data_IF_165067413212
#
_entry.id   IF_165067413212
#
_cell.length_a   1.000
_cell.length_b   1.000
_cell.length_c   1.000
_cell.angle_alpha   90.00
_cell.angle_beta   90.00
_cell.angle_gamma   90.00
#
_symmetry.space_group_name_H-M   'P 1'
#
loop_
_entity.id
_entity.type
_entity.pdbx_description
1 polymer ?
#
# COMPACT_ATOMS: atom_id res chain seq x y z
N UNK A 1 9.82 24.81 9.39
CA UNK A 1 10.76 25.58 9.68
C UNK A 1 11.13 25.42 11.36
N UNK A 2 12.24 25.21 11.44
CA UNK A 2 12.72 25.83 13.06
C UNK A 2 13.03 24.54 14.18
N UNK A 3 13.94 23.72 13.60
CA UNK A 3 14.74 22.57 14.43
C UNK A 3 16.04 22.36 14.18
N UNK A 4 16.75 22.06 12.89
CA UNK A 4 17.73 22.05 12.14
C UNK A 4 18.76 23.18 12.24
N UNK A 5 18.10 24.19 11.51
CA UNK A 5 19.06 25.82 11.67
C UNK A 5 19.37 26.19 13.31
N UNK A 6 19.20 25.62 14.06
CA UNK A 6 20.08 26.08 15.09
C UNK A 6 21.19 25.20 15.33
N UNK A 7 20.90 23.97 15.11
CA UNK A 7 22.13 23.40 14.91
C UNK A 7 23.78 23.59 14.54
N UNK A 8 23.08 23.87 13.16
CA UNK A 8 24.34 24.59 12.02
C UNK A 8 25.32 25.67 12.89
N UNK A 9 24.09 26.94 12.70
CA UNK A 9 24.88 28.41 13.15
C UNK A 9 25.65 28.03 14.37
N UNK A 10 25.43 27.38 15.46
CA UNK A 10 26.41 26.96 16.79
C UNK A 10 28.07 25.87 16.24
N UNK A 11 27.55 25.27 15.30
CA UNK A 11 29.30 24.81 14.92
C UNK A 11 30.02 25.55 13.50
N UNK A 12 29.44 26.90 13.13
CA UNK A 12 30.43 27.94 12.11
C UNK A 12 31.01 28.29 13.21
N UNK A 13 30.58 28.52 14.93
CA UNK A 13 31.53 29.68 15.35
C UNK A 13 32.64 29.25 16.70
N UNK A 14 32.85 27.79 16.36
CA UNK A 14 33.74 27.20 17.57
C UNK A 14 34.46 26.58 16.83
N UNK A 15 35.26 26.68 15.07
CA UNK A 15 36.22 25.87 14.49
C UNK A 15 37.65 26.90 14.90
N UNK A 16 38.28 26.90 16.38
CA UNK A 16 39.58 27.32 16.76
C UNK A 16 40.07 26.19 17.51
N UNK A 17 40.73 24.81 16.95
CA UNK A 17 41.43 24.26 17.93
C UNK A 17 41.03 23.71 18.97
N UNK A 18 40.71 22.44 18.56
CA UNK A 18 40.77 21.37 19.53
C UNK A 18 40.27 19.59 19.23
N UNK A 19 41.18 19.33 17.85
CA UNK A 19 40.74 18.01 17.61
C UNK A 19 40.72 16.56 18.39
N UNK A 20 39.42 15.73 18.03
CA UNK A 20 39.77 14.51 19.22
C UNK A 20 38.45 14.16 19.84
N UNK A 21 37.75 14.86 20.80
CA UNK A 21 37.22 14.75 21.75
C UNK A 21 35.66 15.02 21.49
N UNK A 22 35.65 15.83 20.40
CA UNK A 22 34.53 16.60 20.30
C UNK A 22 33.82 16.35 19.35
N UNK A 23 34.80 15.48 18.30
CA UNK A 23 33.61 14.16 17.11
C UNK A 23 33.49 13.12 17.59
N UNK A 24 34.40 12.43 19.07
CA UNK A 24 34.26 11.43 18.82
C UNK A 24 32.41 11.68 20.12
N UNK A 25 32.48 12.30 20.84
CA UNK A 25 30.98 12.90 21.37
C UNK A 25 30.03 12.94 20.55
N UNK A 26 29.97 13.41 19.36
CA UNK A 26 29.25 13.25 18.10
C UNK A 26 28.88 12.55 17.68
N UNK A 27 29.91 11.12 17.14
CA UNK A 27 29.48 9.88 17.38
C UNK A 27 28.91 8.98 18.07
N UNK A 28 29.45 9.22 19.57
CA UNK A 28 28.48 8.58 20.96
C UNK A 28 26.74 9.00 20.71
N UNK A 29 26.85 10.39 20.54
CA UNK A 29 25.38 10.67 20.89
C UNK A 29 24.48 10.29 18.99
N UNK A 30 25.11 9.84 17.97
CA UNK A 30 24.34 9.47 16.95
C UNK A 30 23.74 8.32 17.12
N UNK A 31 24.87 7.47 17.68
CA UNK A 31 24.94 6.09 18.12
C UNK A 31 23.69 5.99 18.93
N UNK A 32 23.51 6.63 19.65
CA UNK A 32 22.48 6.42 21.24
C UNK A 32 20.92 7.24 20.35
N UNK A 33 21.28 8.08 19.77
CA UNK A 33 20.04 8.18 18.76
C UNK A 33 19.13 7.28 18.01
N UNK A 34 20.18 6.51 17.08
CA UNK A 34 19.84 5.90 16.37
C UNK A 34 19.32 4.25 17.29
N UNK A 35 20.11 4.33 18.29
CA UNK A 35 19.37 3.03 18.85
C UNK A 35 18.38 3.40 19.32
N UNK A 36 17.93 4.82 19.92
CA UNK A 36 16.39 5.23 20.45
C UNK A 36 15.71 5.25 19.51
N UNK A 37 15.82 5.31 17.85
CA UNK A 37 15.30 4.81 17.31
C UNK A 37 14.57 3.88 16.98
N UNK A 38 15.48 3.02 16.92
CA UNK A 38 15.65 1.19 16.45
C UNK A 38 14.71 1.07 17.96
N UNK A 39 14.98 1.49 18.88
CA UNK A 39 13.55 0.95 20.27
C UNK A 39 12.49 2.11 20.00
N UNK A 40 12.19 2.71 19.39
CA UNK A 40 10.46 3.58 19.41
C UNK A 40 10.56 2.55 18.22
N UNK A 41 10.57 2.06 17.11
CA UNK A 41 10.38 1.59 15.79
C UNK A 41 10.24 0.14 16.46
N UNK A 42 10.67 -0.73 17.25
CA UNK A 42 10.18 -1.92 17.80
C UNK A 42 9.13 -1.76 18.65
N UNK A 43 8.90 -0.66 19.49
CA UNK A 43 8.17 -0.27 20.45
C UNK A 43 6.80 -0.13 19.55
N UNK A 44 6.67 0.09 18.87
CA UNK A 44 5.56 0.62 17.91
C UNK A 44 5.04 -0.60 17.17
N UNK A 45 5.71 -1.49 16.81
CA UNK A 45 5.31 -2.62 16.28
C UNK A 45 5.26 -3.64 17.18
N UNK A 46 5.39 -3.56 18.41
CA UNK A 46 4.87 -4.11 19.76
C UNK A 46 3.40 -3.85 19.97
N UNK A 47 3.35 -2.18 20.08
CA UNK A 47 1.65 -2.31 20.24
C UNK A 47 0.91 -2.20 19.16
N UNK A 48 1.35 -2.21 17.73
CA UNK A 48 0.68 -2.79 16.80
C UNK A 48 0.23 -4.08 17.20
N UNK A 49 1.26 -4.86 17.29
CA UNK A 49 1.21 -6.40 17.62
C UNK A 49 0.18 -6.54 18.88
N UNK A 50 0.43 -5.90 19.66
CA UNK A 50 -0.92 -6.13 20.56
C UNK A 50 -1.87 -5.24 20.37
N UNK A 51 -2.33 -4.81 19.53
CA UNK A 51 -3.76 -3.79 19.65
C UNK A 51 -4.24 -4.78 18.77
N UNK A 52 -3.62 -5.36 17.49
CA UNK A 52 -4.12 -6.50 16.63
C UNK A 52 -4.44 -8.04 17.63
N UNK A 53 -3.67 -8.23 18.34
CA UNK A 53 -3.99 -9.16 19.73
C UNK A 53 -5.22 -8.67 20.77
N UNK A 54 -5.64 -7.60 21.21
CA UNK A 54 -6.88 -6.90 21.71
C UNK A 54 -7.76 -7.00 20.60
N UNK A 55 -7.68 -7.01 19.25
CA UNK A 55 -8.75 -7.28 18.59
C UNK A 55 -9.22 -8.71 18.12
N UNK A 56 -8.20 -9.66 18.55
CA UNK A 56 -8.00 -11.26 18.50
C UNK A 56 -8.79 -11.40 19.57
N UNK A 57 -8.72 -10.85 20.65
CA UNK A 57 -9.30 -11.24 21.95
C UNK A 57 -10.80 -10.84 22.15
N UNK A 58 -11.02 -9.79 21.16
CA UNK A 58 -12.74 -9.27 21.30
C UNK A 58 -13.08 -10.19 20.76
N UNK A 59 -12.92 -10.34 18.98
CA UNK A 59 -13.61 -11.33 18.36
C UNK A 59 -13.34 -13.20 19.07
N UNK A 60 -12.90 -13.67 19.82
CA UNK A 60 -12.77 -14.40 20.59
C UNK A 60 -13.64 -14.36 21.72
N UNK A 61 -13.62 -13.29 22.26
CA UNK A 61 -14.85 -12.84 23.43
C UNK A 61 -16.34 -12.87 22.60
N UNK A 62 -16.72 -12.23 21.60
CA UNK A 62 -17.88 -12.17 21.11
C UNK A 62 -18.51 -13.69 20.25
N UNK A 63 -17.59 -14.53 20.38
CA UNK A 63 -17.98 -15.97 20.21
C UNK A 63 -18.65 -16.57 21.08
N UNK A 64 -18.73 -15.88 22.29
CA UNK A 64 -19.73 -15.90 23.48
C UNK A 64 -21.24 -15.71 23.57
N UNK A 65 -21.00 -14.33 22.95
CA UNK A 65 -22.59 -13.80 22.66
C UNK A 65 -23.00 -14.45 21.70
N UNK A 66 -22.23 -15.07 20.62
CA UNK A 66 -22.93 -15.79 19.26
C UNK A 66 -24.19 -16.88 20.14
N UNK A 67 -24.65 -17.10 21.34
CA UNK A 67 -25.71 -17.79 22.14
C UNK A 67 -27.03 -16.79 22.16
N UNK A 68 -26.60 -15.77 21.87
CA UNK A 68 -28.11 -14.60 22.31
C UNK A 68 -28.65 -14.65 20.51
N UNK A 69 -27.09 -14.31 19.65
CA UNK A 69 -27.83 -13.86 18.21
C UNK A 69 -28.32 -14.90 17.35
N UNK A 70 -27.67 -16.04 17.93
CA UNK A 70 -27.72 -17.42 16.76
C UNK A 70 -29.51 -18.33 17.31
N UNK A 71 -30.05 -17.22 18.53
CA UNK A 71 -31.25 -18.17 18.86
C UNK A 71 -32.36 -17.20 18.13
N UNK A 72 -31.99 -15.96 18.07
CA UNK A 72 -32.90 -14.62 18.08
C UNK A 72 -33.32 -15.38 16.02
N UNK A 73 -31.83 -15.69 15.55
CA UNK A 73 -31.91 -16.03 14.20
C UNK A 73 -32.81 -17.47 13.84
N UNK A 74 -32.27 -18.20 14.63
CA UNK A 74 -32.30 -19.42 14.18
C UNK A 74 -34.44 -19.55 14.67
N UNK A 75 -35.27 -18.86 15.31
CA UNK A 75 -36.37 -18.19 15.46
C UNK A 75 -37.08 -17.51 14.45
N UNK A 76 -36.13 -16.94 13.61
CA UNK A 76 -36.62 -16.54 12.25
C UNK A 76 -37.24 -17.05 11.23
N UNK A 77 -38.67 -16.67 10.65
CA UNK A 77 -38.96 -17.73 9.81
C UNK A 77 -38.42 -17.96 8.36
N UNK A 78 -37.64 -17.33 8.04
CA UNK A 78 -36.59 -16.57 6.89
C UNK A 78 -35.62 -16.23 7.42
N UNK A 79 -34.39 -16.90 7.77
CA UNK A 79 -33.36 -16.62 8.89
C UNK A 79 -32.32 -15.70 7.58
N UNK A 80 -32.80 -15.93 6.27
CA UNK A 80 -31.51 -15.45 5.29
C UNK A 80 -32.08 -14.06 5.12
N UNK A 81 -33.64 -13.76 4.61
CA UNK A 81 -33.82 -12.83 4.39
C UNK A 81 -33.33 -12.00 6.09
N UNK A 82 -33.81 -11.99 6.84
CA UNK A 82 -33.68 -11.29 8.56
C UNK A 82 -32.33 -10.87 8.05
N UNK A 83 -31.05 -11.91 8.35
CA UNK A 83 -29.75 -11.42 8.46
C UNK A 83 -29.50 -10.16 7.08
N UNK A 84 -30.31 -10.95 6.12
CA UNK A 84 -29.80 -9.36 5.27
C UNK A 84 -30.43 -8.14 5.25
N UNK A 85 -32.04 -7.95 5.84
CA UNK A 85 -32.43 -6.82 6.15
C UNK A 85 -31.15 -6.55 6.86
N UNK A 86 -31.08 -6.96 8.11
CA UNK A 86 -30.03 -6.26 8.81
C UNK A 86 -28.92 -5.69 8.48
N UNK A 87 -27.99 -6.60 7.65
CA UNK A 87 -26.66 -6.14 7.55
C UNK A 87 -27.11 -4.81 6.51
N UNK A 88 -27.96 -4.77 5.79
CA UNK A 88 -28.35 -3.67 4.89
C UNK A 88 -28.60 -2.47 5.75
N UNK A 89 -29.38 -2.59 6.80
CA UNK A 89 -29.97 -1.43 7.70
C UNK A 89 -28.60 -1.17 9.14
N UNK A 90 -28.00 -1.84 9.28
CA UNK A 90 -26.71 -1.58 9.81
C UNK A 90 -25.19 -0.81 8.86
N UNK A 91 -25.29 -1.25 7.22
CA UNK A 91 -24.89 -0.50 6.24
C UNK A 91 -25.31 0.55 6.38
N UNK A 92 -26.54 1.27 6.03
CA UNK A 92 -27.09 2.50 5.87
C UNK A 92 -26.32 3.12 7.12
N UNK A 93 -26.12 3.03 8.54
CA UNK A 93 -25.56 3.40 9.44
C UNK A 93 -24.10 3.51 9.86
N UNK A 94 -23.57 2.53 8.90
CA UNK A 94 -22.26 2.75 8.13
C UNK A 94 -22.10 4.18 7.55
N UNK A 95 -22.80 4.43 6.48
CA UNK A 95 -22.90 5.45 5.42
C UNK A 95 -22.94 6.59 5.98
N UNK A 96 -24.17 6.74 7.31
CA UNK A 96 -23.90 7.95 7.74
C UNK A 96 -23.07 8.22 9.20
N UNK A 97 -21.85 7.33 9.10
CA UNK A 97 -20.87 7.46 10.09
C UNK A 97 -21.31 7.36 11.70
N UNK A 98 -22.80 6.43 11.80
CA UNK A 98 -23.43 6.47 13.13
C UNK A 98 -22.85 5.25 13.36
N UNK A 99 -21.78 4.11 12.76
CA UNK A 99 -21.69 3.63 13.51
C UNK A 99 -19.97 3.00 12.38
N UNK A 100 -19.32 2.48 13.32
CA UNK A 100 -18.25 2.12 12.84
C UNK A 100 -17.38 1.37 12.38
N UNK A 101 -16.59 0.83 11.39
CA UNK A 101 -16.24 -0.02 10.12
C UNK A 101 -16.50 -1.29 10.76
N UNK A 102 -15.74 -1.36 11.59
CA UNK A 102 -15.28 -2.80 12.91
C UNK A 102 -16.35 -3.12 13.62
N UNK A 103 -17.22 -2.28 13.90
CA UNK A 103 -18.71 -2.69 14.32
C UNK A 103 -19.37 -3.42 13.50
N UNK A 104 -19.35 -2.60 12.32
CA UNK A 104 -20.33 -3.40 11.15
C UNK A 104 -19.95 -4.84 10.26
N UNK A 105 -18.29 -4.56 10.18
CA UNK A 105 -17.71 -5.75 10.02
C UNK A 105 -17.90 -7.31 10.62
N UNK A 106 -18.12 -6.90 12.13
CA UNK A 106 -18.66 -7.78 13.17
C UNK A 106 -19.55 -8.21 13.01
N UNK A 107 -20.45 -7.37 13.53
CA UNK A 107 -22.07 -7.71 13.37
C UNK A 107 -22.56 -8.46 11.72
N UNK A 108 -21.71 -8.15 10.56
CA UNK A 108 -21.60 -9.04 9.25
C UNK A 108 -21.14 -10.63 9.63
N UNK A 109 -20.04 -10.59 10.23
CA UNK A 109 -19.66 -11.85 10.39
C UNK A 109 -20.19 -12.40 11.10
N UNK A 110 -20.80 -12.05 12.08
CA UNK A 110 -21.92 -13.41 13.07
C UNK A 110 -22.76 -13.79 12.85
N UNK A 111 -23.93 -12.57 11.69
CA UNK A 111 -25.30 -13.17 10.79
C UNK A 111 -24.57 -13.98 9.94
N UNK A 112 -23.21 -13.87 9.13
CA UNK A 112 -22.91 -14.19 8.36
C UNK A 112 -22.58 -16.00 8.62
N UNK A 113 -22.31 -16.13 9.51
CA UNK A 113 -21.37 -17.43 10.19
C UNK A 113 -23.14 -17.99 10.83
N UNK A 114 -23.58 -17.31 11.49
CA UNK A 114 -24.93 -18.11 11.61
C UNK A 114 -25.87 -18.69 9.92
N UNK A 115 -25.49 -18.48 9.44
CA UNK A 115 -25.79 -18.91 7.79
C UNK A 115 -25.34 -19.96 7.14
N UNK A 116 -23.98 -20.02 7.48
CA UNK A 116 -23.43 -21.13 6.49
C UNK A 116 -23.61 -22.57 6.76
N UNK A 117 -24.25 -22.76 7.88
CA UNK A 117 -24.51 -24.17 7.77
C UNK A 117 -25.79 -24.86 7.86
N UNK A 118 -27.36 -23.47 8.01
CA UNK A 118 -28.23 -23.67 7.96
C UNK A 118 -29.16 -22.74 7.56
N UNK A 119 -28.81 -22.31 6.37
CA UNK A 119 -29.75 -21.58 5.99
C UNK A 119 -29.92 -21.96 4.36
N UNK A 120 -31.43 -21.92 3.99
CA UNK A 120 -31.57 -21.94 2.14
C UNK A 120 -32.16 -20.70 2.00
N UNK A 121 -31.39 -20.06 1.01
CA UNK A 121 -31.06 -18.90 0.42
C UNK A 121 -31.46 -19.02 -1.12
N UNK A 122 -32.95 -18.55 -1.15
CA UNK A 122 -33.73 -18.56 -2.30
C UNK A 122 -33.47 -17.46 -3.25
N UNK A 123 -33.29 -17.88 -4.71
CA UNK A 123 -32.76 -17.71 -5.76
C UNK A 123 -32.92 -15.84 -5.79
N UNK A 124 -34.10 -15.12 -5.13
CA UNK A 124 -34.68 -13.99 -5.14
C UNK A 124 -33.42 -13.89 -4.16
N UNK A 125 -33.14 -13.86 -3.04
CA UNK A 125 -32.35 -13.51 -1.65
C UNK A 125 -31.21 -13.61 -2.55
N UNK A 126 -30.57 -14.42 -3.59
CA UNK A 126 -29.43 -14.07 -3.65
C UNK A 126 -29.12 -13.08 -4.96
N UNK A 127 -30.34 -12.58 -5.49
CA UNK A 127 -29.77 -11.29 -6.63
C UNK A 127 -30.13 -10.22 -5.94
N UNK A 128 -30.73 -9.96 -4.68
CA UNK A 128 -31.23 -8.80 -3.92
C UNK A 128 -29.37 -8.60 -3.17
N UNK A 129 -29.21 -10.05 -2.41
CA UNK A 129 -27.79 -10.39 -1.90
C UNK A 129 -26.77 -9.86 -3.07
N UNK A 130 -26.45 -10.15 -4.32
CA UNK A 130 -25.54 -9.55 -5.07
C UNK A 130 -25.45 -8.63 -5.38
N UNK A 131 -26.91 -7.78 -5.96
CA UNK A 131 -27.08 -5.82 -5.92
C UNK A 131 -26.40 -5.26 -4.71
N UNK A 132 -26.84 -6.09 -3.58
CA UNK A 132 -25.98 -5.25 -2.08
C UNK A 132 -24.64 -5.42 -2.57
N UNK A 133 -23.90 -6.47 -2.39
CA UNK A 133 -22.78 -6.70 -2.60
C UNK A 133 -21.98 -6.34 -3.51
N UNK A 134 -22.39 -5.69 -4.54
CA UNK A 134 -21.99 -4.71 -5.26
C UNK A 134 -22.09 -3.19 -5.06
N UNK A 135 -23.15 -2.76 -3.80
CA UNK A 135 -23.26 -1.54 -2.84
C UNK A 135 -21.95 -1.43 -2.62
N UNK A 136 -21.58 -2.45 -1.85
CA UNK A 136 -20.95 -2.49 -0.77
C UNK A 136 -19.85 -2.37 -1.03
N UNK A 137 -19.17 -3.15 -2.31
CA UNK A 137 -17.76 -2.66 -3.18
C UNK A 137 -17.81 -1.49 -3.70
N UNK A 138 -18.57 -0.70 -3.63
CA UNK A 138 -18.52 0.78 -4.21
C UNK A 138 -18.31 1.47 -3.55
N UNK A 139 -18.86 1.45 -1.89
CA UNK A 139 -18.31 2.11 -1.01
C UNK A 139 -16.74 1.91 0.03
N UNK A 140 -16.52 0.61 0.16
CA UNK A 140 -14.89 0.29 0.09
C UNK A 140 -14.10 0.83 -0.81
N UNK A 141 -14.54 1.20 -2.17
CA UNK A 141 -13.81 1.77 -3.15
C UNK A 141 -13.54 2.97 -2.67
N UNK A 142 -14.90 3.94 -2.97
CA UNK A 142 -14.67 5.83 -2.41
C UNK A 142 -13.52 5.40 -0.67
N UNK A 143 -13.72 4.53 -0.12
CA UNK A 143 -13.02 4.71 1.63
C UNK A 143 -11.70 4.43 1.04
N UNK A 144 -10.98 3.73 0.42
CA UNK A 144 -9.63 3.80 0.16
C UNK A 144 -9.02 2.29 1.00
N UNK A 145 -8.27 2.59 1.73
CA UNK A 145 -8.06 1.36 2.64
C UNK A 145 -8.64 0.60 3.02
N UNK A 146 -9.19 -0.91 2.75
CA UNK A 146 -10.54 -1.53 3.32
C UNK A 146 -9.72 -2.92 3.98
N UNK A 147 -9.77 -2.75 5.35
CA UNK A 147 -9.37 -3.06 6.62
C UNK A 147 -9.76 -4.78 6.18
N UNK A 148 -8.49 -5.90 7.09
CA UNK A 148 -8.71 -7.24 6.71
C UNK A 148 -10.14 -7.85 7.25
N UNK A 149 -10.31 -7.45 8.58
CA UNK A 149 -11.53 -7.84 8.84
C UNK A 149 -13.35 -7.24 7.98
N UNK A 150 -13.46 -6.34 7.36
CA UNK A 150 -14.09 -5.50 6.19
C UNK A 150 -13.97 -6.86 4.93
N UNK A 151 -12.71 -7.32 4.73
CA UNK A 151 -12.33 -8.10 3.15
C UNK A 151 -13.10 -9.64 4.10
N UNK A 152 -12.74 -10.03 5.12
CA UNK A 152 -13.20 -11.04 5.77
C UNK A 152 -15.05 -10.83 5.88
N UNK A 153 -15.42 -9.79 6.46
CA UNK A 153 -17.21 -9.99 6.39
C UNK A 153 -17.88 -9.99 5.03
N UNK A 154 -17.17 -9.69 3.79
CA UNK A 154 -17.75 -9.09 2.73
C UNK A 154 -17.18 -10.53 2.01
N UNK A 155 -16.51 -11.71 2.35
CA UNK A 155 -16.13 -12.89 1.82
C UNK A 155 -16.89 -13.84 2.19
N UNK A 156 -17.48 -13.61 3.83
CA UNK A 156 -18.52 -14.62 4.27
C UNK A 156 -19.46 -14.44 3.80
N UNK A 157 -20.02 -12.87 3.82
CA UNK A 157 -21.80 -12.30 3.39
C UNK A 157 -21.60 -13.51 1.95
N UNK A 158 -20.71 -13.42 0.83
CA UNK A 158 -20.94 -13.98 -0.24
C UNK A 158 -20.51 -15.34 -0.27
N UNK A 159 -20.16 -16.23 0.65
CA UNK A 159 -20.48 -17.30 0.62
C UNK A 159 -21.55 -17.83 1.48
N UNK A 160 -22.05 -17.09 2.72
CA UNK A 160 -23.38 -17.29 2.88
C UNK A 160 -24.70 -17.30 2.26
N UNK A 161 -24.51 -16.69 1.07
CA UNK A 161 -25.49 -16.29 0.25
C UNK A 161 -25.29 -17.08 -1.10
N UNK A 162 -23.78 -18.29 -1.02
CA UNK A 162 -23.56 -18.72 -2.13
C UNK A 162 -23.86 -18.01 -3.10
N UNK A 163 -22.75 -16.86 -3.44
CA UNK A 163 -23.06 -15.83 -4.82
C UNK A 163 -21.38 -16.12 -5.35
N UNK A 164 -20.40 -17.15 -4.43
CA UNK A 164 -18.42 -17.09 -4.99
C UNK A 164 -18.47 -17.80 -6.24
N UNK A 165 -19.84 -18.45 -6.90
CA UNK A 165 -19.63 -18.53 -8.52
C UNK A 165 -20.16 -17.47 -9.37
N UNK A 166 -21.07 -16.56 -9.25
CA UNK A 166 -20.87 -15.66 -9.52
C UNK A 166 -20.51 -14.10 -9.50
N UNK A 167 -19.35 -14.47 -8.82
CA UNK A 167 -18.25 -13.58 -8.16
C UNK A 167 -16.67 -13.25 -9.84
N UNK A 168 -16.57 -12.49 -9.63
CA UNK A 168 -15.21 -12.72 -10.90
C UNK A 168 -13.94 -13.16 -9.87
N UNK A 169 -13.60 -14.69 -10.01
CA UNK A 169 -12.53 -15.16 -9.29
C UNK A 169 -11.67 -14.81 -9.16
N UNK A 170 -10.73 -14.10 -10.01
CA UNK A 170 -9.72 -13.29 -9.99
C UNK A 170 -9.65 -12.41 -8.77
N UNK A 171 -10.70 -11.39 -8.74
CA UNK A 171 -10.63 -10.43 -7.44
C UNK A 171 -11.02 -11.35 -6.18
N UNK A 172 -11.62 -12.39 -6.34
CA UNK A 172 -12.20 -13.27 -5.20
C UNK A 172 -10.40 -13.54 -4.58
N UNK A 173 -10.23 -14.27 -5.34
CA UNK A 173 -8.56 -14.56 -5.11
C UNK A 173 -7.49 -13.95 -4.60
N UNK A 174 -7.42 -12.17 -5.06
CA UNK A 174 -6.85 -11.29 -4.39
C UNK A 174 -7.41 -10.59 -3.05
N UNK A 175 -8.74 -10.74 -2.83
CA UNK A 175 -9.12 -10.57 -1.56
C UNK A 175 -8.88 -11.50 -0.65
N UNK A 176 -8.93 -12.98 -0.99
CA UNK A 176 -8.46 -14.10 -0.28
C UNK A 176 -6.94 -13.92 0.25
N UNK A 177 -6.20 -13.37 -0.64
CA UNK A 177 -4.25 -13.14 -0.78
C UNK A 177 -4.05 -12.16 0.08
N UNK A 178 -4.44 -10.98 0.19
CA UNK A 178 -4.97 -10.12 1.22
C UNK A 178 -5.48 -10.34 2.50
N UNK A 179 -6.58 -11.20 2.93
CA UNK A 179 -7.09 -12.06 3.74
C UNK A 179 -5.72 -12.70 4.74
N UNK A 180 -4.80 -13.45 3.25
CA UNK A 180 -4.20 -14.45 4.09
C UNK A 180 -2.51 -13.74 4.27
N UNK A 181 -2.39 -12.75 4.36
CA UNK A 181 -1.53 -11.95 4.33
C UNK A 181 -1.54 -10.99 5.47
N UNK A 182 -2.52 -10.42 5.61
CA UNK A 182 -2.85 -10.01 6.48
C UNK A 182 -3.77 -10.26 8.30
N UNK A 183 -4.01 -11.71 7.76
CA UNK A 183 -4.70 -12.22 9.25
C UNK A 183 -3.78 -13.15 9.56
N UNK A 184 -3.08 -13.12 10.93
CA UNK A 184 -2.33 -14.30 11.65
C UNK A 184 -3.29 -15.49 12.30
N UNK A 185 -4.46 -15.18 12.63
CA UNK A 185 -5.57 -15.85 12.96
C UNK A 185 -6.37 -16.79 12.63
N UNK A 186 -6.97 -18.03 12.75
CA UNK A 186 -7.63 -19.01 12.17
C UNK A 186 -9.20 -18.39 11.80
N UNK A 187 -9.84 -17.85 11.19
CA UNK A 187 -10.95 -16.87 11.40
C UNK A 187 -12.46 -17.85 11.26
N UNK A 188 -13.40 -17.91 12.13
CA UNK A 188 -14.77 -18.42 12.32
C UNK A 188 -15.64 -18.81 10.54
N UNK A 189 -15.37 -19.67 9.94
CA UNK A 189 -15.87 -20.11 8.98
C UNK A 189 -14.94 -20.26 7.87
N UNK A 190 -13.87 -20.27 8.25
CA UNK A 190 -12.61 -20.20 6.96
C UNK A 190 -12.68 -21.27 6.55
N UNK A 191 -12.94 -22.67 6.99
CA UNK A 191 -13.48 -23.96 5.79
C UNK A 191 -14.63 -24.09 4.99
N UNK A 192 -15.48 -22.97 5.51
CA UNK A 192 -16.47 -22.38 4.38
C UNK A 192 -15.78 -21.60 3.13
N UNK A 193 -15.44 -21.19 3.29
CA UNK A 193 -14.71 -19.98 2.71
C UNK A 193 -13.66 -20.36 1.44
N UNK A 194 -12.92 -21.36 1.51
CA UNK A 194 -12.06 -22.31 1.13
C UNK A 194 -13.06 -23.12 0.07
N UNK A 195 -14.14 -23.85 0.43
CA UNK A 195 -14.78 -24.43 -0.13
C UNK A 195 -15.43 -23.67 -1.49
N UNK A 196 -16.44 -22.80 -0.90
CA UNK A 196 -17.06 -22.07 -1.64
C UNK A 196 -16.41 -21.07 -2.71
N UNK A 197 -15.29 -20.71 -2.47
CA UNK A 197 -14.47 -19.52 -3.15
C UNK A 197 -13.08 -20.09 -3.85
N UNK A 198 -12.46 -21.29 -3.50
CA UNK A 198 -11.77 -21.91 -4.17
C UNK A 198 -11.62 -23.43 -4.51
N UNK A 199 -12.91 -23.98 -4.55
CA UNK A 199 -13.52 -25.07 -4.59
C UNK A 199 -12.58 -26.54 -3.82
N UNK A 200 -12.15 -27.38 -5.24
CA UNK A 200 -11.43 -28.25 -3.97
C UNK A 200 -9.76 -28.54 -4.18
N UNK A 201 -8.90 -28.92 -3.65
CA UNK A 201 -7.86 -28.48 -3.27
C UNK A 201 -7.03 -29.18 -4.67
N UNK A 202 -7.87 -29.80 -5.11
CA UNK A 202 -7.15 -30.06 -6.60
C UNK A 202 -6.68 -29.16 -7.69
N UNK A 203 -7.80 -27.54 -7.53
CA UNK A 203 -7.93 -26.51 -7.92
C UNK A 203 -6.90 -25.32 -7.98
N UNK A 204 -6.29 -25.54 -6.50
CA UNK A 204 -5.37 -24.72 -5.91
C UNK A 204 -4.66 -24.17 -6.83
N UNK A 205 -3.95 -25.55 -7.59
CA UNK A 205 -2.43 -25.27 -8.26
C UNK A 205 -2.86 -24.13 -9.60
N UNK A 206 -3.99 -24.76 -10.02
CA UNK A 206 -4.36 -23.70 -11.46
C UNK A 206 -4.86 -22.37 -10.67
N UNK A 207 -5.19 -21.75 -9.63
CA UNK A 207 -5.75 -20.60 -8.72
C UNK A 207 -4.41 -19.71 -8.81
N UNK A 208 -3.22 -20.69 -8.55
CA UNK A 208 -1.71 -20.34 -7.95
C UNK A 208 -1.34 -20.22 -9.39
N UNK A 209 -0.90 -20.80 -10.05
CA UNK A 209 -0.72 -19.81 -12.00
C UNK A 209 -1.69 -19.24 -12.28
N UNK A 210 -2.96 -18.72 -12.39
CA UNK A 210 -3.83 -17.86 -12.23
C UNK A 210 -2.95 -16.17 -11.84
N UNK A 211 -2.63 -16.53 -10.71
CA UNK A 211 -1.95 -15.37 -9.70
C UNK A 211 -0.61 -15.23 -10.28
N UNK A 212 0.00 -15.83 -10.65
CA UNK A 212 1.56 -15.48 -11.14
C UNK A 212 1.26 -15.02 -12.56
N UNK A 213 0.24 -15.18 -13.28
CA UNK A 213 0.12 -15.13 -14.81
C UNK A 213 -0.34 -13.18 -14.63
N UNK A 214 -0.95 -13.16 -13.17
CA UNK A 214 -1.36 -11.47 -13.30
C UNK A 214 -0.45 -10.99 -12.60
N UNK A 215 0.94 -11.27 -12.24
CA UNK A 215 1.94 -10.47 -11.49
C UNK A 215 1.32 -10.87 -10.28
N UNK A 216 0.54 -11.42 -9.50
CA UNK A 216 0.11 -11.01 -7.91
C UNK A 216 0.79 -11.79 -7.35
N UNK A 217 2.87 -12.10 -7.47
CA UNK A 217 2.95 -12.74 -6.63
C UNK A 217 3.30 -13.21 -5.08
N UNK A 218 2.44 -11.75 -4.37
CA UNK A 218 2.76 -11.97 -2.77
C UNK A 218 2.11 -13.01 -2.53
N UNK A 219 0.79 -12.63 -3.36
CA UNK A 219 -0.54 -13.39 -3.18
C UNK A 219 -0.53 -15.01 -3.29
N UNK A 220 0.69 -15.06 -4.78
CA UNK A 220 0.08 -16.52 -5.05
C UNK A 220 1.26 -17.15 -3.93
N UNK A 221 2.33 -16.83 -3.34
CA UNK A 221 3.41 -17.13 -2.38
C UNK A 221 2.22 -17.35 -1.13
N UNK A 222 1.38 -16.57 -1.03
CA UNK A 222 0.32 -16.29 0.68
C UNK A 222 -0.09 -18.05 0.36
N UNK A 223 -1.06 -18.50 -0.86
CA UNK A 223 -1.83 -19.38 -1.15
C UNK A 223 -0.79 -20.74 -1.33
N UNK A 224 0.77 -20.65 -1.85
CA UNK A 224 1.74 -21.22 -1.80
C UNK A 224 1.90 -22.02 -0.48
N UNK A 225 2.05 -21.19 0.25
CA UNK A 225 2.84 -21.28 2.24
C UNK A 225 1.47 -21.81 2.73
N UNK A 226 0.14 -21.54 2.67
CA UNK A 226 -1.05 -21.68 3.15
C UNK A 226 -1.29 -23.32 2.98
N UNK A 227 -1.30 -23.54 1.77
CA UNK A 227 -1.76 -25.11 1.00
C UNK A 227 -0.69 -26.03 0.64
N UNK A 228 0.61 -25.66 1.68
CA UNK A 228 1.51 -26.41 1.40
C UNK A 228 1.86 -26.66 0.06
N UNK A 229 2.34 -25.85 -0.71
CA UNK A 229 2.72 -26.34 -2.60
C UNK A 229 3.93 -25.75 -2.67
N UNK A 230 4.93 -25.59 -2.09
CA UNK A 230 6.27 -25.19 -2.26
C UNK A 230 7.62 -26.31 -2.94
N UNK A 231 6.78 -27.05 -3.29
CA UNK A 231 7.54 -28.36 -3.99
C UNK A 231 7.62 -27.86 -5.19
N UNK A 232 6.25 -27.78 -5.51
CA UNK A 232 5.21 -27.41 -6.98
C UNK A 232 5.68 -25.91 -7.49
N UNK A 233 5.60 -25.32 -6.64
CA UNK A 233 5.83 -23.79 -6.48
C UNK A 233 7.09 -22.75 -5.74
N UNK A 234 8.15 -22.82 -6.00
CA UNK A 234 9.10 -22.56 -4.76
C UNK A 234 8.69 -20.97 -4.92
N UNK A 235 8.47 -20.71 -3.39
CA UNK A 235 8.21 -18.77 -3.15
C UNK A 235 8.98 -17.90 -3.53
N UNK A 236 10.50 -18.85 -3.46
CA UNK A 236 11.28 -17.64 -3.17
C UNK A 236 11.76 -16.85 -4.85
N UNK A 237 11.46 -18.28 -6.15
CA UNK A 237 11.68 -16.99 -7.10
C UNK A 237 10.97 -16.77 -7.65
N UNK A 238 9.20 -16.13 -7.07
CA UNK A 238 8.23 -15.75 -7.33
C UNK A 238 8.68 -14.35 -6.45
N UNK A 239 8.72 -14.20 -5.03
CA UNK A 239 9.55 -13.26 -4.25
C UNK A 239 10.21 -12.45 -5.20
N UNK A 240 11.31 -12.81 -5.86
CA UNK A 240 12.52 -12.37 -6.72
C UNK A 240 11.66 -11.52 -8.32
N UNK A 241 11.34 -12.20 -8.24
CA UNK A 241 10.30 -11.76 -9.64
C UNK A 241 9.46 -10.33 -9.31
N UNK A 242 9.22 -10.59 -8.10
CA UNK A 242 7.92 -9.71 -7.70
C UNK A 242 8.69 -8.48 -7.62
N UNK A 243 10.00 -8.72 -6.65
CA UNK A 243 10.92 -7.68 -6.34
C UNK A 243 11.52 -6.54 -7.53
N UNK A 244 12.07 -8.03 -8.47
CA UNK A 244 12.12 -6.70 -10.01
C UNK A 244 11.12 -5.97 -10.71
N UNK A 245 9.95 -6.87 -10.77
CA UNK A 245 8.71 -6.02 -11.09
C UNK A 245 8.09 -4.64 -10.40
N UNK A 246 8.54 -4.35 -9.65
CA UNK A 246 8.54 -3.26 -8.43
C UNK A 246 9.49 -2.23 -8.79
N UNK A 247 10.79 -2.41 -8.77
CA UNK A 247 11.66 -1.96 -9.36
C UNK A 247 11.19 -1.58 -10.82
N UNK A 248 10.88 -2.14 -11.90
CA UNK A 248 10.60 -1.85 -13.26
C UNK A 248 9.12 -0.60 -13.12
N UNK A 249 8.32 -0.67 -12.65
CA UNK A 249 7.23 -0.07 -12.47
C UNK A 249 7.84 0.80 -11.88
N UNK A 250 8.24 1.40 -10.50
CA UNK A 250 8.83 2.54 -10.13
C UNK A 250 9.55 3.13 -10.99
N UNK A 251 10.71 2.76 -11.87
CA UNK A 251 10.96 3.52 -12.89
C UNK A 251 10.51 3.29 -14.06
N UNK A 252 9.26 3.19 -14.47
CA UNK A 252 8.29 3.65 -15.72
C UNK A 252 7.30 4.56 -14.89
N UNK A 253 6.88 4.69 -13.56
CA UNK A 253 6.34 5.89 -13.30
C UNK A 253 7.55 7.27 -13.40
N UNK A 254 8.41 6.94 -13.16
CA UNK A 254 9.82 7.98 -13.12
C UNK A 254 9.64 8.84 -14.65
N UNK A 255 9.94 7.52 -15.70
CA UNK A 255 9.98 7.91 -16.86
C UNK A 255 8.84 8.54 -17.28
N UNK A 256 7.37 8.19 -17.13
CA UNK A 256 6.47 8.89 -18.40
C UNK A 256 5.67 9.89 -17.51
N UNK A 257 5.91 10.11 -16.23
CA UNK A 257 6.12 11.84 -15.51
C UNK A 257 7.47 12.32 -15.33
N UNK A 258 7.76 13.54 -15.24
CA UNK A 258 8.72 14.19 -15.08
C UNK A 258 8.53 15.23 -13.71
N UNK A 259 7.34 15.10 -13.28
CA UNK A 259 6.80 16.28 -12.18
C UNK A 259 7.06 15.75 -10.55
N UNK A 260 7.06 16.57 -9.93
CA UNK A 260 7.49 16.02 -8.50
C UNK A 260 6.27 15.24 -7.98
N UNK A 261 4.92 15.14 -8.18
CA UNK A 261 3.81 14.26 -7.76
C UNK A 261 4.21 12.63 -8.50
N UNK A 262 4.63 12.79 -9.90
CA UNK A 262 5.19 11.69 -10.19
C UNK A 262 6.17 10.79 -9.08
N UNK A 263 7.05 11.80 -9.09
CA UNK A 263 7.63 10.58 -8.48
C UNK A 263 7.60 10.43 -7.32
N UNK A 264 6.64 11.18 -6.09
CA UNK A 264 6.35 11.08 -5.15
C UNK A 264 5.27 9.66 -4.90
N UNK A 265 3.91 9.97 -6.34
CA UNK A 265 3.87 8.32 -5.93
C UNK A 265 4.30 7.05 -6.71
N UNK A 266 5.75 7.29 -7.24
CA UNK A 266 6.72 6.39 -7.46
C UNK A 266 7.36 5.73 -6.13
N UNK A 267 7.70 6.89 -5.21
CA UNK A 267 8.74 6.29 -3.98
C UNK A 267 6.83 5.31 -3.03
N UNK A 268 6.11 6.50 -3.22
CA UNK A 268 4.51 5.51 -2.58
C UNK A 268 4.35 4.33 -2.61
N UNK A 269 4.35 4.34 -4.36
CA UNK A 269 4.00 2.68 -4.80
C UNK A 269 5.48 1.36 -4.42
N UNK A 270 6.42 1.96 -4.57
CA UNK A 270 7.47 1.39 -3.99
C UNK A 270 7.65 1.08 -2.56
N UNK A 271 7.83 1.77 -1.60
CA UNK A 271 7.34 2.14 -0.75
C UNK A 271 6.46 0.89 0.33
N UNK A 272 5.08 1.15 -0.24
CA UNK A 272 3.53 0.00 -0.03
C UNK A 272 4.25 -1.22 -0.39
N UNK A 273 4.78 -1.53 -1.73
CA UNK A 273 4.76 -2.91 -2.09
C UNK A 273 6.54 -3.52 -1.52
N UNK A 274 7.13 -2.54 -0.99
CA UNK A 274 8.32 -3.41 -0.03
C UNK A 274 7.87 -3.78 1.12
N UNK A 275 7.12 -2.72 1.66
CA UNK A 275 6.38 -3.29 3.10
C UNK A 275 5.53 -4.73 2.88
N UNK A 276 4.50 -4.44 2.10
CA UNK A 276 3.75 -5.84 1.42
C UNK A 276 4.83 -7.24 1.53
N UNK A 277 6.26 -6.90 0.40
CA UNK A 277 6.66 -8.47 0.20
C UNK A 277 7.41 -8.39 2.16
N UNK A 278 7.61 -7.35 2.20
CA UNK A 278 8.52 -7.54 4.05
C UNK A 278 7.44 -8.40 4.90
N UNK A 279 6.18 -7.84 4.97
CA UNK A 279 5.28 -8.96 6.05
C UNK A 279 5.18 -10.36 5.33
N UNK A 280 4.91 -10.23 3.52
CA UNK A 280 4.82 -11.73 3.64
C UNK A 280 6.21 -12.80 3.96
N UNK A 281 7.66 -12.10 3.58
CA UNK A 281 8.09 -12.73 4.02
C UNK A 281 8.24 -13.20 5.90
N UNK A 282 7.99 -12.03 6.60
CA UNK A 282 8.01 -12.54 8.11
C UNK A 282 6.47 -13.27 8.36
N UNK A 283 6.05 -13.51 7.94
CA UNK A 283 4.51 -14.06 8.14
C UNK A 283 4.84 -15.70 8.12
N UNK A 284 5.39 -15.98 6.18
CA UNK A 284 5.54 -17.23 6.09
C UNK A 284 7.15 -17.65 6.77
N UNK A 285 7.88 -17.08 7.49
CA UNK A 285 8.85 -17.87 7.99
C UNK A 285 10.26 -17.56 6.59
N UNK A 286 10.01 -16.83 5.53
CA UNK A 286 11.01 -17.03 4.38
C UNK A 286 12.32 -16.07 4.17
N UNK A 287 12.93 -15.62 5.82
CA UNK A 287 13.94 -14.94 5.84
C UNK A 287 15.13 -15.40 5.76
N UNK A 288 15.50 -17.22 6.26
CA UNK A 288 16.82 -18.11 5.63
C UNK A 288 16.69 -18.03 4.32
N UNK A 289 15.42 -17.91 3.57
CA UNK A 289 15.82 -18.10 1.95
C UNK A 289 15.57 -16.67 0.97
N UNK A 290 15.23 -15.74 1.97
CA UNK A 290 15.46 -13.93 1.19
C UNK A 290 15.57 -13.58 2.03
N UNK A 291 17.37 -12.98 2.30
CA UNK A 291 17.39 -11.86 3.60
C UNK A 291 16.52 -10.75 3.75
N UNK A 292 15.74 -9.97 4.62
CA UNK A 292 15.08 -8.82 4.54
C UNK A 292 15.62 -7.39 4.61
N UNK A 293 16.94 -7.82 5.07
CA UNK A 293 17.96 -6.57 5.23
C UNK A 293 17.84 -5.28 4.28
N UNK A 294 18.59 -6.05 2.97
CA UNK A 294 18.72 -5.13 1.77
C UNK A 294 17.42 -4.40 1.39
N UNK A 295 15.83 -4.87 1.84
CA UNK A 295 14.44 -4.49 1.69
C UNK A 295 14.50 -3.65 2.63
N UNK A 296 14.58 -4.04 3.98
CA UNK A 296 14.65 -2.70 5.51
C UNK A 296 15.02 -1.45 5.22
N UNK A 297 16.64 -1.87 4.59
CA UNK A 297 17.29 -0.45 3.99
C UNK A 297 16.94 0.42 3.10
N UNK A 298 16.35 -0.37 2.12
CA UNK A 298 15.71 0.36 1.07
C UNK A 298 14.19 1.32 1.26
N UNK A 299 13.76 0.45 2.34
CA UNK A 299 12.28 1.44 2.70
C UNK A 299 12.91 2.30 3.70
N UNK A 300 13.54 2.36 4.64
CA UNK A 300 14.20 3.36 5.11
C UNK A 300 14.74 4.69 4.34
N UNK A 301 15.03 4.05 3.40
CA UNK A 301 15.55 5.49 2.20
C UNK A 301 14.67 5.95 1.32
N UNK A 302 14.00 5.25 1.01
CA UNK A 302 12.35 5.89 0.06
C UNK A 302 11.57 6.65 1.15
N UNK A 303 11.47 6.21 2.65
CA UNK A 303 11.32 6.99 4.35
C UNK A 303 11.72 8.51 3.78
N UNK A 304 13.01 8.23 4.13
CA UNK A 304 13.96 9.52 4.05
C UNK A 304 13.65 10.86 2.56
N UNK A 305 13.52 10.23 1.53
CA UNK A 305 13.11 10.87 0.04
C UNK A 305 11.75 11.65 0.30
N UNK A 306 10.59 10.85 1.12
CA UNK A 306 9.59 11.26 0.88
C UNK A 306 9.33 12.59 2.19
N UNK A 307 9.98 12.44 3.19
CA UNK A 307 10.48 13.56 4.09
C UNK A 307 11.02 14.83 3.61
N UNK A 308 12.19 14.59 2.84
CA UNK A 308 13.14 16.01 2.52
C UNK A 308 11.54 16.30 0.76
N UNK A 309 11.02 15.92 0.59
CA UNK A 309 10.19 16.22 -0.66
C UNK A 309 8.65 16.67 0.05
N UNK A 310 8.66 16.42 1.34
CA UNK A 310 7.20 17.03 1.89
C UNK A 310 8.12 18.32 2.41
N UNK A 311 9.24 18.43 3.00
CA UNK A 311 10.45 19.94 3.61
C UNK A 311 10.06 21.02 2.35
N UNK A 312 10.80 20.46 1.27
CA UNK A 312 10.89 21.26 0.32
C UNK A 312 9.75 21.59 -0.40
N UNK A 313 8.62 20.96 -0.53
CA UNK A 313 6.83 21.55 -0.94
C UNK A 313 6.62 22.55 0.16
N UNK A 314 6.94 22.01 1.16
CA UNK A 314 6.42 22.80 2.64
C UNK A 314 7.20 24.72 2.55
N UNK A 315 8.74 24.44 2.15
CA UNK A 315 9.31 25.68 1.52
C UNK A 315 9.29 26.53 0.38
N UNK A 316 8.41 26.16 -0.44
CA UNK A 316 8.02 26.56 -1.51
C UNK A 316 6.52 26.99 -1.53
N UNK A 317 5.92 26.48 -0.93
CA UNK A 317 4.76 27.02 -0.31
C UNK A 317 4.91 28.39 0.55
N UNK A 318 5.66 28.24 1.44
CA UNK A 318 5.97 29.11 2.52
C UNK A 318 6.66 30.47 1.58
N UNK A 319 7.05 30.23 0.27
CA UNK A 319 7.66 31.31 -0.26
C UNK A 319 6.74 31.80 -1.41
N UNK A 320 5.71 31.38 -2.15
CA UNK A 320 4.23 31.70 -2.64
C UNK A 320 3.74 32.76 -1.68
N UNK A 321 3.69 32.39 -0.61
CA UNK A 321 2.72 32.68 0.44
C UNK A 321 3.48 34.42 0.56
N UNK A 322 4.70 34.51 0.67
CA UNK A 322 5.36 35.52 1.01
C UNK A 322 5.89 36.07 0.15
N UNK A 323 5.54 36.11 -1.57
CA UNK A 323 5.44 36.82 -2.39
C UNK A 323 3.88 37.57 -3.36
N UNK A 324 3.36 36.75 -2.63
CA UNK A 324 1.68 37.15 -2.36
C UNK A 324 1.26 38.12 -1.18
N UNK A 325 1.48 38.02 -0.34
CA UNK A 325 1.43 38.79 0.62
C UNK A 325 2.29 40.23 0.67
N UNK A 326 3.45 40.53 -0.31
CA UNK A 326 4.42 41.23 -0.69
C UNK A 326 3.74 42.60 -1.61
N UNK A 327 2.38 42.35 -2.56
CA UNK A 327 1.84 42.80 -3.44
C UNK A 327 1.13 44.16 -3.02
N UNK A 328 0.50 43.88 -1.37
CA UNK A 328 -0.59 44.99 -1.17
C UNK A 328 -0.03 46.12 0.22
N UNK A 329 1.12 46.49 -0.31
CA UNK A 329 1.01 47.74 0.25
C UNK A 329 1.90 48.85 -0.78
N UNK A 330 1.37 49.58 -1.38
CA UNK A 330 1.88 51.11 -2.32
C UNK A 330 2.38 51.98 -1.54
N UNK A 331 3.62 52.62 -2.13
CA UNK A 331 3.75 53.99 -2.99
C UNK A 331 4.98 54.66 -2.98
N UNK A 332 4.60 54.80 -4.07
CA UNK A 332 5.28 55.79 -5.25
C UNK A 332 6.79 55.68 -5.35
N UNK A 333 7.21 55.74 -6.52
CA UNK A 333 8.35 56.28 -6.88
C UNK A 333 9.19 57.48 -6.85
N UNK A 334 10.21 57.95 -7.13
CA UNK A 334 10.33 58.57 -8.14
C UNK A 334 12.21 58.20 -8.96
N UNK A 335 11.95 58.01 -10.37
CA UNK A 335 13.15 56.96 -11.06
C UNK A 335 14.85 57.78 -11.29
N UNK A 336 15.62 57.12 -11.89
CA UNK A 336 16.55 57.49 -12.84
C UNK A 336 17.06 56.53 -13.06
N UNK A 337 17.77 56.49 -14.88
CA UNK A 337 18.30 55.68 -15.32
C UNK A 337 19.70 55.23 -15.32
N UNK A 338 20.52 54.20 -16.19
CA UNK A 338 21.67 54.13 -16.13
C UNK A 338 21.97 52.92 -14.92
N UNK A 339 22.43 51.52 -15.83
CA UNK A 339 23.67 50.76 -15.85
C UNK A 339 24.20 50.51 -14.54
N UNK A 340 24.14 48.86 -14.40
CA UNK A 340 24.91 47.92 -13.86
C UNK A 340 24.39 46.95 -13.46
N UNK A 341 24.85 46.01 -13.97
CA UNK A 341 25.28 44.14 -13.74
C UNK A 341 24.79 42.99 -14.36
N UNK A 342 24.61 42.80 -15.80
CA UNK A 342 25.22 41.30 -15.69
C UNK A 342 26.51 40.57 -14.62
N UNK A 343 26.49 39.49 -15.21
CA UNK A 343 27.14 38.50 -14.89
C UNK A 343 27.35 37.95 -13.18
N UNK A 344 26.67 36.67 -13.08
CA UNK A 344 27.17 35.54 -13.43
C UNK A 344 26.48 34.34 -12.68
N UNK A 345 26.11 33.71 -14.17
CA UNK A 345 26.94 31.75 -13.72
C UNK A 345 27.23 31.34 -15.31
N UNK A 346 28.18 31.26 -15.28
CA UNK A 346 28.75 30.55 -15.98
C UNK A 346 28.46 28.99 -16.17
N UNK A 347 28.52 28.35 -17.61
CA UNK A 347 28.82 27.54 -18.52
C UNK A 347 28.02 27.16 -19.36
N UNK A 348 28.74 27.60 -20.59
CA UNK A 348 29.09 27.10 -21.72
C UNK A 348 29.42 28.04 -22.78
N UNK A 349 31.11 27.96 -23.05
CA UNK A 349 31.89 28.67 -23.78
C UNK A 349 32.72 27.10 -24.05
N UNK A 350 32.80 26.52 -24.82
CA UNK A 350 33.88 26.62 -26.02
C UNK A 350 32.53 26.37 -27.66
N UNK A 351 33.08 27.21 -28.57
CA UNK A 351 33.04 27.51 -30.07
C UNK A 351 31.62 27.27 -30.39
N UNK A 352 30.95 28.69 -31.14
CA UNK A 352 31.27 29.41 -32.53
C UNK A 352 32.64 28.82 -32.97
N UNK A 353 32.49 29.01 -34.15
CA UNK A 353 31.78 28.91 -35.41
C UNK A 353 32.37 29.01 -36.63
N UNK A 354 31.22 28.48 -37.96
CA UNK A 354 31.15 28.99 -39.05
C UNK A 354 30.41 28.77 -39.88
N UNK A 355 29.20 29.77 -40.08
CA UNK A 355 28.68 29.61 -41.25
C UNK A 355 29.20 29.51 -42.58
N UNK A 356 29.00 28.62 -43.87
CA UNK A 356 28.84 29.29 -45.26
C UNK A 356 27.61 28.14 -45.70
N UNK A 357 26.86 28.61 -46.49
CA UNK A 357 26.13 28.45 -48.01
C UNK A 357 26.38 26.89 -48.62
N UNK A 358 25.47 26.26 -48.87
CA UNK A 358 24.92 25.99 -49.87
C UNK A 358 25.64 25.01 -51.26
N UNK A 359 24.81 23.68 -51.23
CA UNK A 359 24.86 24.03 -53.06
C UNK A 359 24.02 22.25 -53.34
N UNK A 360 23.08 22.93 -53.64
CA UNK A 360 22.68 21.21 -54.40
C UNK A 360 23.70 19.99 -54.85
N UNK A 361 23.37 18.96 -54.82
CA UNK A 361 23.74 18.24 -55.98
C UNK A 361 23.19 16.72 -55.85
N UNK A 362 22.21 16.22 -56.53
CA UNK A 362 21.57 14.99 -56.45
C UNK A 362 22.92 14.17 -57.34
N UNK A 363 22.98 12.85 -56.95
CA UNK A 363 23.45 11.67 -57.62
C UNK A 363 22.96 10.40 -56.83
N UNK A 364 22.33 9.74 -57.30
CA UNK A 364 21.76 7.65 -57.04
C UNK A 364 22.56 6.83 -56.80
N UNK A 365 21.72 5.73 -55.93
CA UNK A 365 21.96 4.30 -56.42
C UNK A 365 23.50 3.77 -55.26
N UNK A 366 23.22 2.67 -55.01
CA UNK A 366 22.83 2.02 -54.79
C UNK A 366 23.05 0.33 -54.39
N UNK A 367 22.72 -0.76 -53.74
CA UNK A 367 23.03 -1.85 -53.30
C UNK A 367 23.98 -2.01 -52.30
N UNK A 368 24.50 -3.01 -51.50
CA UNK A 368 23.24 -4.88 -51.99
C UNK A 368 24.23 -4.83 -50.12
N UNK A 369 23.48 -5.89 -49.30
CA UNK A 369 23.40 -7.27 -49.41
C UNK A 369 24.35 -7.86 -48.90
N UNK A 370 24.68 -8.56 -48.11
CA UNK A 370 24.79 -10.14 -47.40
C UNK A 370 26.31 -10.25 -47.92
N UNK A 371 26.96 -11.72 -47.36
CA UNK A 371 27.67 -12.68 -47.18
C UNK A 371 28.74 -12.67 -45.63
N UNK A 372 28.66 -13.52 -44.76
CA UNK A 372 28.45 -14.79 -44.92
C UNK A 372 28.08 -15.37 -43.78
#
# INVERSE_FOLDING_TARGET
MSKELWSWRYLSKNNVKGGGGEEVRVEERELEVENREKEVEDRQLTVDKRKLKVEEREIGVEMREKEVEDRQLALAPDPAKFALDVIQSFYELLESESVSRQTYSRSCIVLSVALLENATVTQRLKDDAMKFSITWRGLSAKRGYTHFMEIYSFLLFLASYKLGELYDKDQLLSLLGTLYIETEVRLPGQDYLWCQMLGSRKEIPGHIQSLIKREEHITAVAFICIFRMEDTFPPVPLLKACLEGIQKRACEMVKQGSDATAQNDAVNMELSSLKGVLKCISKFKLESSLSPTPLELRVKQLEKEKERNTDAESTLSTAEDNLSNSEKKGVSLPGIDHSHLVIRNKHALNSMESKNKGKRLKVDANCGESYK
#
